data_IF_485797377146
#
_entry.id   IF_485797377146
#
_cell.length_a   1.000
_cell.length_b   1.000
_cell.length_c   1.000
_cell.angle_alpha   90.00
_cell.angle_beta   90.00
_cell.angle_gamma   90.00
#
_symmetry.space_group_name_H-M   'P 1'
#
loop_
_entity.id
_entity.type
_entity.pdbx_description
1 polymer ?
#
# COMPACT_ATOMS: atom_id res chain seq x y z
N UNK A 1 -23.58 -13.47 -6.88
CA UNK A 1 -23.01 -11.91 -7.27
C UNK A 1 -22.96 -11.57 -8.86
N UNK A 2 -24.13 -10.62 -9.13
CA UNK A 2 -24.71 -10.15 -10.08
C UNK A 2 -23.21 -9.89 -10.77
N UNK A 3 -23.75 -9.80 -12.44
CA UNK A 3 -22.88 -9.68 -13.65
C UNK A 3 -22.19 -7.79 -12.96
N UNK A 4 -22.58 -7.06 -12.86
CA UNK A 4 -22.16 -5.50 -12.71
C UNK A 4 -21.41 -5.70 -11.40
N UNK A 5 -21.68 -6.32 -10.08
CA UNK A 5 -20.75 -6.83 -9.37
C UNK A 5 -19.38 -6.96 -9.70
N UNK A 6 -19.37 -8.48 -10.24
CA UNK A 6 -18.12 -9.10 -11.17
C UNK A 6 -17.44 -7.55 -11.83
N UNK A 7 -18.00 -7.09 -12.53
CA UNK A 7 -17.12 -5.83 -13.07
C UNK A 7 -16.98 -4.94 -12.38
N UNK A 8 -17.69 -4.59 -11.27
CA UNK A 8 -17.03 -3.21 -10.42
C UNK A 8 -15.48 -3.99 -9.48
N UNK A 9 -15.57 -5.20 -9.14
CA UNK A 9 -14.64 -5.83 -8.66
C UNK A 9 -13.59 -6.12 -9.70
N UNK A 10 -13.42 -6.30 -10.41
CA UNK A 10 -12.23 -6.94 -11.77
C UNK A 10 -12.11 -5.50 -11.75
N UNK A 11 -12.89 -4.33 -12.20
CA UNK A 11 -12.29 -2.92 -12.60
C UNK A 11 -11.68 -2.31 -11.44
N UNK A 12 -12.07 -2.46 -10.23
CA UNK A 12 -11.16 -2.09 -8.94
C UNK A 12 -10.29 -2.33 -8.70
N UNK A 13 -9.40 -4.12 -9.03
CA UNK A 13 -8.55 -4.50 -8.78
C UNK A 13 -7.65 -4.17 -9.88
N UNK A 14 -8.05 -3.84 -11.08
CA UNK A 14 -7.44 -3.81 -11.95
C UNK A 14 -6.52 -2.01 -11.61
N UNK A 15 -7.37 -1.23 -11.37
CA UNK A 15 -7.32 -0.14 -11.05
C UNK A 15 -6.14 -0.05 -9.54
N UNK A 16 -6.50 -0.73 -8.41
CA UNK A 16 -5.39 -1.18 -7.63
C UNK A 16 -4.17 -1.29 -7.87
N UNK A 17 -4.24 -2.35 -8.84
CA UNK A 17 -2.76 -3.08 -9.54
C UNK A 17 -1.71 -1.85 -10.56
N UNK A 18 -2.75 -0.64 -11.19
CA UNK A 18 -2.56 -0.02 -11.65
C UNK A 18 -1.89 1.27 -10.69
N UNK A 19 -2.22 1.61 -9.49
CA UNK A 19 -1.83 2.79 -8.54
C UNK A 19 -0.63 1.82 -8.12
N UNK A 20 -0.64 0.60 -7.79
CA UNK A 20 0.31 -0.12 -7.13
C UNK A 20 1.56 0.24 -7.51
N UNK A 21 1.82 0.41 -9.51
CA UNK A 21 2.60 0.43 -10.04
C UNK A 21 3.11 1.57 -10.24
N UNK A 22 2.66 2.67 -10.05
CA UNK A 22 2.51 3.77 -10.49
C UNK A 22 3.25 4.81 -9.56
N UNK A 23 2.60 4.28 -8.12
CA UNK A 23 2.63 5.22 -6.85
C UNK A 23 4.18 5.33 -6.74
N UNK A 24 5.06 4.51 -6.60
CA UNK A 24 6.95 4.87 -6.31
C UNK A 24 7.09 5.77 -7.20
N UNK A 25 7.03 6.09 -8.63
CA UNK A 25 6.95 7.03 -9.05
C UNK A 25 6.55 8.25 -9.18
N UNK A 26 4.91 8.01 -8.98
CA UNK A 26 4.61 9.64 -8.72
C UNK A 26 4.08 10.33 -7.38
N UNK A 27 4.76 9.38 -6.13
CA UNK A 27 5.17 9.98 -4.52
C UNK A 27 6.42 10.74 -4.83
N UNK A 28 5.87 11.87 -4.12
CA UNK A 28 6.43 13.34 -3.98
C UNK A 28 7.62 13.06 -3.00
N UNK A 29 9.15 13.36 -3.59
CA UNK A 29 9.92 13.44 -2.81
C UNK A 29 9.84 14.56 -1.23
N UNK A 30 9.17 15.71 -1.47
CA UNK A 30 9.15 16.54 -1.00
C UNK A 30 8.30 16.12 0.71
N UNK A 31 8.74 16.90 1.90
CA UNK A 31 8.06 16.54 3.04
C UNK A 31 6.84 16.79 3.14
N UNK A 32 5.93 15.94 3.71
CA UNK A 32 5.11 15.82 4.18
C UNK A 32 4.23 16.83 5.19
N UNK A 33 2.94 17.45 5.37
CA UNK A 33 2.58 18.31 6.04
C UNK A 33 3.55 18.42 7.66
N UNK A 34 3.35 16.90 7.99
CA UNK A 34 4.05 16.78 9.20
C UNK A 34 5.31 17.24 9.76
N UNK A 35 6.49 16.93 8.56
CA UNK A 35 7.84 16.86 8.86
C UNK A 35 8.18 18.45 7.96
N UNK A 36 7.81 18.88 7.18
CA UNK A 36 7.69 20.69 7.07
C UNK A 36 7.11 21.02 7.94
N UNK A 37 6.19 21.04 9.07
CA UNK A 37 6.16 21.65 9.89
C UNK A 37 7.07 21.24 11.43
N UNK A 38 7.45 20.06 11.46
CA UNK A 38 8.55 19.73 12.15
C UNK A 38 9.94 20.33 12.15
N UNK A 39 10.17 20.57 10.35
CA UNK A 39 11.47 21.48 10.18
C UNK A 39 11.13 23.23 10.86
N UNK A 40 9.93 23.53 10.39
CA UNK A 40 9.85 25.30 10.67
C UNK A 40 10.04 25.19 12.51
N UNK A 41 9.18 24.55 13.08
CA UNK A 41 9.89 24.19 14.59
C UNK A 41 10.94 24.02 15.10
N UNK A 42 11.54 23.20 14.00
CA UNK A 42 13.16 22.66 14.31
C UNK A 42 13.37 21.08 15.02
N UNK A 43 12.35 20.59 15.10
CA UNK A 43 12.06 19.36 15.39
C UNK A 43 13.50 18.43 14.91
N UNK A 44 14.26 17.94 15.69
CA UNK A 44 14.74 17.10 14.58
C UNK A 44 14.33 15.67 14.60
N UNK A 45 14.31 15.33 12.88
CA UNK A 45 14.63 14.14 12.39
C UNK A 45 15.06 12.68 13.30
N UNK A 46 14.29 11.99 14.01
CA UNK A 46 15.01 11.21 14.58
C UNK A 46 14.76 9.32 14.25
N UNK A 47 15.03 8.72 14.23
CA UNK A 47 15.42 7.34 13.63
C UNK A 47 13.76 7.07 14.85
N UNK A 48 13.08 5.58 14.18
CA UNK A 48 11.95 5.76 14.57
C UNK A 48 12.60 4.41 15.77
N UNK A 49 12.07 4.98 17.03
CA UNK A 49 12.28 3.91 17.99
C UNK A 49 11.95 2.45 18.22
N UNK A 50 11.44 1.88 17.19
CA UNK A 50 11.29 0.69 16.89
C UNK A 50 11.48 0.46 15.00
N UNK A 51 12.67 -0.11 14.49
CA UNK A 51 12.81 -0.26 13.24
C UNK A 51 11.81 -0.92 12.45
N UNK A 52 11.17 -0.29 11.41
CA UNK A 52 10.23 -1.14 10.65
C UNK A 52 10.66 -1.78 9.94
N UNK A 53 10.11 -3.45 9.79
CA UNK A 53 10.11 -4.22 8.87
C UNK A 53 11.31 -3.88 7.30
N UNK A 54 9.73 -2.74 6.55
CA UNK A 54 10.23 -2.50 5.57
C UNK A 54 10.16 -0.98 5.62
N UNK A 55 10.88 -0.11 5.89
CA UNK A 55 11.03 1.38 5.84
C UNK A 55 10.41 1.82 4.49
N UNK A 56 9.38 2.46 4.09
CA UNK A 56 9.49 3.30 3.06
C UNK A 56 9.44 2.30 1.97
N UNK A 57 8.61 0.73 2.04
CA UNK A 57 8.56 -0.61 1.08
C UNK A 57 9.38 -0.72 0.30
N UNK A 58 10.95 -0.30 0.90
CA UNK A 58 11.81 -0.65 0.38
C UNK A 58 12.65 -1.93 0.32
N UNK A 59 12.94 -2.94 -0.55
CA UNK A 59 13.65 -4.19 -0.37
C UNK A 59 15.06 -3.64 -0.60
N UNK A 60 16.12 -4.43 0.07
CA UNK A 60 17.57 -4.68 -0.07
C UNK A 60 18.13 -4.90 -1.29
N UNK A 61 18.88 -4.15 -2.08
CA UNK A 61 19.46 -4.23 -3.48
C UNK A 61 18.06 -4.89 -4.60
N UNK A 62 16.99 -4.51 -4.37
CA UNK A 62 16.09 -4.17 -5.41
C UNK A 62 15.47 -2.86 -5.73
N UNK A 63 16.09 -1.32 -4.92
CA UNK A 63 15.44 -0.03 -5.44
C UNK A 63 14.18 0.11 -5.92
N UNK A 64 13.56 0.46 -7.00
CA UNK A 64 12.71 0.81 -6.78
C UNK A 64 11.79 0.25 -7.64
N UNK A 65 12.19 -1.40 -8.29
CA UNK A 65 11.43 -2.20 -8.63
C UNK A 65 11.15 -3.12 -7.25
N UNK A 66 11.71 -2.78 -5.97
CA UNK A 66 11.39 -3.46 -4.61
C UNK A 66 10.03 -3.05 -3.91
N UNK A 67 10.18 -1.48 -4.39
CA UNK A 67 9.02 -0.75 -3.80
C UNK A 67 7.40 -1.45 -4.61
N UNK A 68 7.62 -1.24 -6.21
CA UNK A 68 6.54 -1.39 -6.78
C UNK A 68 5.71 -3.22 -6.50
N UNK A 69 7.00 -4.25 -6.31
CA UNK A 69 6.67 -5.94 -5.72
C UNK A 69 6.19 -5.64 -4.90
N UNK A 70 6.89 -5.09 -3.48
CA UNK A 70 6.29 -4.81 -2.48
C UNK A 70 4.77 -4.65 -2.21
N UNK A 71 4.50 -3.18 -3.06
CA UNK A 71 3.10 -2.93 -3.15
C UNK A 71 2.02 -4.05 -3.79
N UNK A 72 2.46 -4.14 -4.95
CA UNK A 72 1.88 -5.66 -5.70
C UNK A 72 1.75 -7.04 -4.78
N UNK A 73 2.31 -7.65 -4.18
CA UNK A 73 2.44 -8.29 -2.88
C UNK A 73 1.52 -8.17 -1.78
N UNK A 74 1.41 -6.87 -1.54
CA UNK A 74 1.01 -6.05 -0.11
C UNK A 74 -1.03 -6.27 -0.67
N UNK A 75 -0.96 -5.38 -1.58
CA UNK A 75 -2.55 -5.61 -2.15
C UNK A 75 -3.14 -6.96 -2.42
N UNK A 76 -2.07 -7.35 -3.14
CA UNK A 76 -2.03 -9.14 -3.22
C UNK A 76 -2.70 -9.87 -2.29
N UNK A 77 -2.29 -9.78 -1.03
CA UNK A 77 -2.22 -10.42 0.71
C UNK A 77 -3.61 -9.70 1.26
N UNK A 78 -3.12 -8.70 0.86
CA UNK A 78 -5.19 -7.68 1.76
C UNK A 78 -6.32 -8.32 0.68
N UNK A 79 -6.49 -8.62 -0.72
CA UNK A 79 -7.47 -8.94 -1.32
C UNK A 79 -7.84 -10.61 -0.89
N UNK A 80 -6.54 -11.39 -0.89
CA UNK A 80 -6.98 -12.87 -0.52
C UNK A 80 -7.49 -12.56 1.36
N UNK A 81 -6.93 -11.64 2.01
CA UNK A 81 -7.35 -12.11 3.60
C UNK A 81 -8.91 -11.28 3.72
N UNK A 82 -9.30 -10.56 2.85
CA UNK A 82 -10.26 -9.72 3.14
C UNK A 82 -11.35 -10.99 2.05
N UNK A 83 -11.14 -11.34 0.88
CA UNK A 83 -12.13 -12.54 0.22
C UNK A 83 -12.44 -13.99 1.29
N UNK A 84 -10.82 -14.27 2.10
CA UNK A 84 -10.77 -15.23 3.30
C UNK A 84 -11.84 -14.91 4.38
N UNK A 85 -11.71 -13.53 4.65
CA UNK A 85 -12.75 -12.97 6.03
C UNK A 85 -14.26 -13.36 5.45
N UNK A 86 -14.08 -12.33 4.42
CA UNK A 86 -15.89 -12.73 3.80
C UNK A 86 -16.29 -13.85 3.52
N UNK A 87 -15.59 -14.93 3.59
CA UNK A 87 -15.88 -16.13 3.21
C UNK A 87 -16.19 -17.26 4.31
N UNK A 88 -14.86 -16.92 5.26
CA UNK A 88 -15.19 -17.21 6.58
C UNK A 88 -16.86 -16.55 6.90
N UNK A 89 -17.08 -15.41 7.16
CA UNK A 89 -17.83 -14.72 7.70
C UNK A 89 -19.43 -14.70 7.23
N UNK A 90 -19.13 -15.67 6.00
CA UNK A 90 -20.36 -16.03 4.84
C UNK A 90 -21.18 -17.10 5.93
N UNK A 91 -22.28 -16.75 6.72
CA UNK A 91 -23.08 -17.13 7.62
C UNK A 91 -23.88 -17.94 6.12
N UNK A 92 -23.74 -18.89 6.11
CA UNK A 92 -25.37 -19.52 5.27
C UNK A 92 -26.64 -19.77 5.91
N UNK A 93 -27.36 -18.62 5.65
CA UNK A 93 -28.85 -18.64 5.88
C UNK A 93 -29.84 -19.28 5.00
#
# INVERSE_FOLDING_TARGET
MKSRDKKLLIGGVIIALIIAVLAPFLASQNPDGLESTAEKVKVPETEPAIKSPMLDYTIPGLGKTGEVLALIIGTIVVLIIAYGVSAALKTEK
#
